data_IF_423255308800
#
_entry.id   IF_423255308800
#
_cell.length_a   1.000
_cell.length_b   1.000
_cell.length_c   1.000
_cell.angle_alpha   90.00
_cell.angle_beta   90.00
_cell.angle_gamma   90.00
#
_symmetry.space_group_name_H-M   'P 1'
#
loop_
_entity.id
_entity.type
_entity.pdbx_description
1 polymer ?
#
# COMPACT_ATOMS: atom_id res chain seq x y z
N UNK A 1 21.38 -0.12 12.19
CA UNK A 1 20.64 -1.47 11.58
C UNK A 1 19.47 -1.60 11.21
N UNK A 2 18.46 -0.57 11.60
CA UNK A 2 17.17 -0.20 11.72
C UNK A 2 17.11 0.30 9.70
N UNK A 3 17.83 1.41 9.84
CA UNK A 3 18.06 1.89 8.72
C UNK A 3 18.21 1.18 7.26
N UNK A 4 19.33 0.22 7.51
CA UNK A 4 19.96 -0.77 6.83
C UNK A 4 18.68 -1.33 6.57
N UNK A 5 17.92 -2.59 7.32
CA UNK A 5 17.00 -3.17 7.88
C UNK A 5 15.36 -2.88 6.98
N UNK A 6 15.32 -1.40 6.71
CA UNK A 6 14.22 -0.98 5.78
C UNK A 6 14.53 -0.59 4.85
N UNK A 7 16.06 -0.23 4.30
CA UNK A 7 16.58 -0.54 3.22
C UNK A 7 16.99 -2.10 2.21
N UNK A 8 16.57 -2.47 3.20
CA UNK A 8 17.12 -4.51 2.81
C UNK A 8 15.70 -4.36 2.41
N UNK A 9 14.54 -4.32 3.10
CA UNK A 9 13.14 -4.50 2.72
C UNK A 9 12.34 -4.05 1.44
N UNK A 10 12.65 -2.73 1.43
CA UNK A 10 12.24 -1.82 0.39
C UNK A 10 13.32 -2.03 -1.25
N UNK A 11 14.68 -2.50 -0.96
CA UNK A 11 14.91 -2.62 -2.14
C UNK A 11 14.98 -4.18 -2.64
N UNK A 12 14.17 -5.25 -1.66
CA UNK A 12 13.47 -6.32 -2.46
C UNK A 12 12.53 -6.72 -2.70
N UNK A 13 11.84 -5.56 -2.25
CA UNK A 13 10.38 -5.47 -2.57
C UNK A 13 10.12 -4.93 -4.52
N UNK A 14 11.01 -4.39 -4.77
CA UNK A 14 11.29 -3.66 -6.06
C UNK A 14 11.99 -5.31 -6.71
N UNK A 15 12.54 -5.95 -6.49
CA UNK A 15 13.01 -7.10 -7.77
C UNK A 15 12.15 -8.39 -8.14
N UNK A 16 10.73 -8.39 -7.78
CA UNK A 16 9.53 -8.83 -8.76
C UNK A 16 9.58 -8.26 -9.77
N UNK A 17 9.69 -7.24 -9.86
CA UNK A 17 9.44 -6.50 -11.06
C UNK A 17 8.35 -6.11 -11.65
N UNK A 18 7.18 -6.29 -10.85
CA UNK A 18 5.93 -6.11 -11.00
C UNK A 18 5.29 -4.75 -11.08
N UNK A 19 3.77 -4.79 -11.64
CA UNK A 19 3.52 -3.16 -11.51
C UNK A 19 3.20 -2.69 -10.18
N UNK A 20 3.19 -3.19 -9.05
CA UNK A 20 2.92 -2.44 -7.62
C UNK A 20 4.29 -2.02 -7.52
N UNK A 21 5.78 -3.08 -7.79
CA UNK A 21 7.20 -2.92 -7.70
C UNK A 21 7.49 -1.57 -8.16
N UNK A 22 7.29 -1.59 -9.38
CA UNK A 22 8.07 -0.60 -10.38
C UNK A 22 7.51 0.88 -10.01
N UNK A 23 5.84 1.02 -9.74
CA UNK A 23 5.54 1.97 -9.59
C UNK A 23 5.44 2.72 -8.06
N UNK A 24 5.64 1.84 -7.17
CA UNK A 24 6.48 2.05 -5.53
C UNK A 24 7.39 2.55 -5.50
N UNK A 25 8.49 1.88 -6.54
CA UNK A 25 9.73 2.86 -7.02
C UNK A 25 10.09 4.07 -7.20
N UNK A 26 9.02 4.35 -8.52
CA UNK A 26 8.79 5.35 -9.05
C UNK A 26 8.15 6.56 -7.95
N UNK A 27 7.43 6.54 -7.01
CA UNK A 27 7.11 7.23 -5.78
C UNK A 27 7.72 7.62 -5.13
N UNK A 28 8.85 6.62 -4.47
CA UNK A 28 10.31 6.90 -4.20
C UNK A 28 11.13 7.69 -4.43
N UNK A 29 11.34 7.51 -5.55
CA UNK A 29 12.15 8.07 -6.70
C UNK A 29 12.14 9.57 -6.49
N UNK A 30 10.28 9.82 -6.97
CA UNK A 30 10.11 11.31 -6.89
C UNK A 30 9.67 12.19 -5.79
N UNK A 31 10.31 11.15 -4.98
CA UNK A 31 11.18 11.73 -3.48
C UNK A 31 12.26 11.92 -3.41
N UNK A 32 13.23 11.51 -4.33
CA UNK A 32 14.79 11.86 -3.91
C UNK A 32 14.75 13.04 -4.65
N UNK A 33 13.92 13.47 -5.82
CA UNK A 33 13.69 14.89 -5.85
C UNK A 33 13.57 15.93 -5.18
N UNK A 34 12.58 15.84 -4.17
CA UNK A 34 12.54 16.59 -2.84
C UNK A 34 13.52 16.84 -1.61
N UNK A 35 13.96 15.68 -2.07
CA UNK A 35 15.27 15.30 -0.63
C UNK A 35 16.18 16.43 -0.34
N UNK A 36 16.14 17.07 0.94
CA UNK A 36 17.07 17.92 1.38
C UNK A 36 18.75 17.94 0.87
N UNK A 37 19.15 18.92 0.29
CA UNK A 37 20.34 19.32 -0.51
C UNK A 37 21.55 19.57 0.92
N UNK A 38 22.72 19.61 1.22
CA UNK A 38 23.68 19.74 1.91
C UNK A 38 23.61 20.91 1.74
N UNK A 39 24.33 22.03 3.18
CA UNK A 39 24.14 23.59 2.54
C UNK A 39 25.02 23.78 1.20
N UNK A 40 24.72 24.82 0.26
CA UNK A 40 25.62 25.58 -0.20
C UNK A 40 25.79 24.71 -1.61
N UNK A 41 25.05 23.54 -1.96
CA UNK A 41 24.94 22.70 -3.18
C UNK A 41 23.92 22.68 -3.74
N UNK A 42 23.71 23.34 -4.99
CA UNK A 42 22.17 23.45 -6.26
C UNK A 42 21.34 22.06 -5.80
N UNK A 43 20.38 22.29 -5.27
CA UNK A 43 19.54 21.10 -5.41
C UNK A 43 19.06 20.11 -6.29
N UNK A 44 18.86 20.85 -7.88
CA UNK A 44 18.82 20.58 -8.80
C UNK A 44 19.52 20.23 -9.41
N UNK A 45 20.99 20.39 -9.38
CA UNK A 45 22.36 19.18 -10.18
C UNK A 45 22.39 18.54 -8.93
N UNK A 46 22.00 18.54 -7.62
CA UNK A 46 22.33 17.17 -6.88
C UNK A 46 21.38 16.17 -6.78
N UNK A 47 19.80 16.84 -6.60
CA UNK A 47 19.05 15.61 -6.74
C UNK A 47 18.41 15.03 -7.63
N UNK A 48 19.06 15.94 -8.87
CA UNK A 48 18.79 15.35 -10.36
C UNK A 48 20.03 13.97 -10.65
N UNK A 49 21.37 14.57 -10.40
CA UNK A 49 22.15 13.53 -10.21
C UNK A 49 22.12 12.05 -9.98
N UNK A 50 21.62 12.11 -8.60
CA UNK A 50 20.86 11.39 -7.52
C UNK A 50 20.22 10.53 -7.93
N UNK A 51 18.90 10.99 -8.68
CA UNK A 51 17.97 10.46 -9.39
C UNK A 51 18.19 9.66 -10.49
N UNK A 52 18.97 10.19 -11.58
CA UNK A 52 19.69 9.02 -12.30
C UNK A 52 20.70 8.51 -12.14
N UNK A 53 21.35 8.48 -10.83
CA UNK A 53 22.18 7.41 -10.37
C UNK A 53 21.44 6.41 -10.20
N UNK A 54 20.14 6.39 -9.25
CA UNK A 54 18.65 5.60 -8.97
C UNK A 54 18.33 4.90 -9.63
N UNK A 55 17.55 6.14 -10.80
CA UNK A 55 16.79 5.36 -12.05
C UNK A 55 18.07 4.23 -12.79
N UNK A 56 19.27 4.83 -12.97
CA UNK A 56 20.34 4.13 -14.09
C UNK A 56 20.00 4.64 -15.92
N UNK A 57 19.64 5.53 -15.65
CA UNK A 57 18.94 6.15 -16.74
C UNK A 57 18.52 7.13 -16.86
N UNK A 58 17.91 8.10 -17.88
CA UNK A 58 17.08 9.05 -18.14
C UNK A 58 15.42 8.61 -17.36
N UNK A 59 14.94 7.25 -17.26
CA UNK A 59 13.90 7.08 -17.04
C UNK A 59 14.40 5.06 -15.93
N UNK A 60 13.27 5.03 -15.25
CA UNK A 60 13.49 3.72 -14.40
C UNK A 60 13.43 2.47 -15.74
N UNK A 61 14.05 1.57 -15.64
CA UNK A 61 14.10 0.63 -16.74
C UNK A 61 15.39 -0.22 -16.20
N UNK A 62 15.95 -1.23 -17.23
CA UNK A 62 16.49 -2.59 -16.62
C UNK A 62 17.90 -1.88 -16.74
N UNK A 63 18.55 -0.93 -16.65
CA UNK A 63 19.57 -0.38 -15.91
C UNK A 63 19.61 0.33 -14.17
N UNK A 64 18.39 0.27 -14.04
CA UNK A 64 18.04 0.52 -12.77
C UNK A 64 17.89 -0.32 -12.10
N UNK A 65 16.64 -1.57 -12.28
CA UNK A 65 16.69 -2.77 -12.29
C UNK A 65 18.02 -3.64 -11.53
N UNK A 66 18.98 -3.30 -12.37
CA UNK A 66 20.12 -3.98 -12.23
C UNK A 66 20.72 -3.44 -10.35
N UNK A 67 20.86 -2.02 -11.10
CA UNK A 67 21.56 -1.45 -9.67
C UNK A 67 21.01 -1.64 -8.49
N UNK A 68 19.86 -1.88 -8.25
CA UNK A 68 18.85 -2.26 -7.32
C UNK A 68 18.99 -3.74 -7.25
N UNK A 69 18.82 -4.47 -8.07
CA UNK A 69 19.81 -6.12 -7.82
C UNK A 69 21.19 -5.75 -6.98
N UNK A 70 22.03 -5.41 -7.89
CA UNK A 70 23.34 -5.41 -6.75
C UNK A 70 23.44 -4.82 -5.72
N UNK A 71 22.61 -3.70 -5.18
CA UNK A 71 22.43 -3.17 -3.99
C UNK A 71 22.06 -3.96 -3.53
N UNK A 72 20.82 -4.50 -3.58
CA UNK A 72 19.96 -5.30 -2.24
C UNK A 72 20.55 -6.74 -2.05
N UNK A 73 21.03 -7.26 -3.33
CA UNK A 73 21.54 -8.91 -3.04
C UNK A 73 23.45 -8.86 -2.27
N UNK A 74 23.99 -7.71 -2.58
CA UNK A 74 25.20 -7.75 -2.33
C UNK A 74 25.45 -6.21 -0.92
N UNK A 75 25.78 -5.58 -1.62
CA UNK A 75 25.83 -4.21 -0.71
C UNK A 75 25.18 -4.05 0.42
N UNK A 76 23.98 -3.87 0.22
CA UNK A 76 22.72 -4.08 1.41
C UNK A 76 22.87 -4.86 2.66
N UNK A 77 23.22 -6.30 2.64
CA UNK A 77 23.25 -7.56 3.14
C UNK A 77 24.91 -7.69 3.90
N UNK A 78 26.03 -6.78 2.83
CA UNK A 78 27.45 -7.15 3.35
C UNK A 78 27.49 -5.51 4.55
N UNK A 79 26.83 -4.57 4.14
CA UNK A 79 26.68 -3.38 5.10
C UNK A 79 25.90 -3.64 6.79
N UNK A 80 25.06 -4.86 5.95
CA UNK A 80 23.58 -4.90 7.59
C UNK A 80 24.57 -6.15 8.09
N UNK A 81 25.45 -6.71 7.92
CA UNK A 81 26.30 -7.50 7.97
C UNK A 81 27.08 -6.99 9.43
N UNK A 82 27.97 -6.61 8.83
CA UNK A 82 28.90 -5.42 9.63
C UNK A 82 28.41 -4.43 10.72
N UNK A 83 27.31 -4.29 10.73
CA UNK A 83 26.56 -3.50 11.37
C UNK A 83 26.17 -4.41 12.54
N UNK A 84 25.84 -5.67 12.10
CA UNK A 84 25.22 -6.62 12.84
C UNK A 84 26.18 -7.13 14.14
N UNK A 85 27.57 -7.10 13.61
CA UNK A 85 28.72 -7.65 14.28
C UNK A 85 28.99 -6.35 15.33
N UNK A 86 28.64 -5.07 14.49
CA UNK A 86 29.27 -4.03 15.86
C UNK A 86 28.65 -3.88 16.74
N UNK A 87 26.93 -4.24 16.84
CA UNK A 87 26.06 -4.20 17.23
C UNK A 87 26.14 -5.64 18.65
N UNK A 88 26.18 -6.56 18.17
CA UNK A 88 26.40 -7.85 19.13
C UNK A 88 27.35 -7.82 19.95
N UNK A 89 29.32 -7.28 19.20
CA UNK A 89 29.63 -7.03 19.70
C UNK A 89 29.76 -6.14 21.10
N UNK A 90 29.20 -5.14 20.38
CA UNK A 90 28.73 -3.89 21.50
C UNK A 90 28.12 -4.39 22.70
N UNK A 91 26.26 -5.60 22.59
CA UNK A 91 25.74 -6.26 23.93
C UNK A 91 26.44 -7.18 24.38
N UNK A 92 27.69 -7.85 23.67
CA UNK A 92 28.67 -8.47 24.42
C UNK A 92 29.67 -7.86 25.13
N UNK A 93 29.92 -6.43 25.22
CA UNK A 93 30.50 -5.66 25.87
C UNK A 93 30.44 -5.45 26.99
N UNK A 94 29.22 -4.85 26.71
CA UNK A 94 28.33 -4.17 27.77
C UNK A 94 27.37 -4.73 28.61
N UNK A 95 27.04 -6.13 27.98
CA UNK A 95 25.78 -6.90 28.30
C UNK A 95 24.42 -6.65 28.51
N UNK A 96 23.45 -7.75 28.40
CA UNK A 96 21.99 -7.20 28.41
C UNK A 96 21.41 -6.74 29.66
N UNK A 97 20.93 -5.90 29.15
CA UNK A 97 20.50 -4.80 30.41
C UNK A 97 18.99 -5.68 31.34
N UNK A 98 19.13 -5.53 32.32
CA UNK A 98 17.56 -5.91 33.21
C UNK A 98 17.14 -5.27 33.59
N UNK A 99 15.75 -6.40 33.91
CA UNK A 99 14.36 -5.84 34.09
C UNK A 99 14.44 -4.73 34.62
N UNK A 100 13.50 -3.67 34.04
CA UNK A 100 13.40 -2.64 35.18
C UNK A 100 12.48 -2.65 36.56
N UNK A 101 13.66 -2.12 37.20
CA UNK A 101 13.34 -2.60 38.85
C UNK A 101 13.93 -3.40 39.73
N UNK A 102 15.12 -4.01 38.74
CA UNK A 102 16.58 -5.11 39.48
C UNK A 102 17.68 -4.58 39.83
N UNK A 103 17.73 -3.18 38.54
CA UNK A 103 18.63 -2.60 38.57
C UNK A 103 18.53 -1.32 39.85
N UNK A 104 19.48 -0.51 40.67
CA UNK A 104 19.94 0.01 41.55
C UNK A 104 19.47 1.33 40.73
N UNK A 105 19.68 3.10 41.38
CA UNK A 105 18.85 4.33 40.85
C UNK A 105 20.47 4.54 39.92
N UNK A 106 20.89 4.88 38.82
CA UNK A 106 22.23 5.71 38.55
C UNK A 106 22.90 4.76 38.58
N UNK A 107 23.11 3.32 38.79
CA UNK A 107 24.17 2.22 38.79
C UNK A 107 24.12 1.48 37.35
N UNK A 108 24.54 1.34 36.88
CA UNK A 108 24.82 0.23 35.79
C UNK A 108 25.59 -1.37 36.42
N UNK A 109 24.44 -2.44 36.87
CA UNK A 109 24.35 -3.23 37.35
C UNK A 109 24.64 -4.78 36.81
N UNK A 110 24.25 -4.17 35.66
CA UNK A 110 23.74 -5.27 34.35
C UNK A 110 25.36 -6.31 34.15
N UNK A 111 26.81 -5.97 34.45
CA UNK A 111 27.62 -6.65 33.98
C UNK A 111 28.08 -7.15 35.68
N UNK A 112 27.59 -6.61 36.41
CA UNK A 112 28.35 -7.10 38.15
C UNK A 112 26.84 -8.00 39.00
N UNK A 113 25.98 -8.57 38.62
CA UNK A 113 24.99 -9.44 38.83
C UNK A 113 26.19 -10.57 39.58
N UNK A 114 25.57 -11.23 40.84
CA UNK A 114 26.04 -12.39 41.00
C UNK A 114 26.24 -13.20 40.62
N UNK A 115 27.40 -14.46 40.53
CA UNK A 115 27.12 -15.64 39.58
C UNK A 115 25.88 -16.75 40.06
N UNK A 116 25.74 -16.63 41.75
CA UNK A 116 24.66 -17.32 41.46
C UNK A 116 23.06 -16.79 41.28
N UNK A 117 23.07 -15.84 40.52
CA UNK A 117 22.10 -15.45 40.00
C UNK A 117 21.80 -15.68 38.46
N UNK A 118 23.23 -15.52 37.38
CA UNK A 118 22.92 -16.24 36.58
C UNK A 118 23.05 -17.25 35.92
N UNK A 119 22.25 -17.52 34.86
CA UNK A 119 22.14 -18.33 33.97
C UNK A 119 22.64 -18.58 32.98
N UNK A 120 23.26 -19.82 32.52
CA UNK A 120 24.11 -20.46 31.24
C UNK A 120 23.53 -20.32 30.25
N UNK A 121 24.03 -19.35 28.64
CA UNK A 121 23.65 -19.57 27.95
C UNK A 121 22.53 -20.97 27.54
N UNK A 122 23.91 -21.98 27.30
CA UNK A 122 23.67 -23.31 26.64
C UNK A 122 23.53 -24.27 28.49
N UNK A 123 22.53 -25.17 28.52
CA UNK A 123 21.62 -25.16 27.32
C UNK A 123 20.16 -24.00 27.78
N UNK A 124 20.46 -23.29 28.73
CA UNK A 124 18.75 -23.35 29.29
C UNK A 124 18.08 -21.84 28.23
N UNK A 125 19.20 -20.73 27.85
CA UNK A 125 18.80 -19.96 27.65
C UNK A 125 18.37 -19.84 25.47
N UNK A 126 19.24 -20.54 25.45
CA UNK A 126 19.25 -21.44 23.66
C UNK A 126 18.23 -22.32 23.19
N UNK A 127 17.50 -23.15 24.48
CA UNK A 127 16.25 -24.12 24.17
C UNK A 127 15.60 -23.15 24.12
N UNK A 128 15.47 -22.03 25.05
CA UNK A 128 14.04 -21.42 25.16
C UNK A 128 14.09 -20.33 24.14
N UNK A 129 14.74 -19.98 23.47
CA UNK A 129 15.03 -19.24 22.44
C UNK A 129 14.50 -19.78 21.03
N UNK A 130 14.84 -21.37 20.68
CA UNK A 130 14.79 -22.28 20.10
C UNK A 130 13.23 -22.37 19.78
N UNK A 131 13.16 -22.73 21.11
CA UNK A 131 11.63 -23.09 21.54
C UNK A 131 10.73 -21.76 20.84
N UNK A 132 11.18 -20.49 21.26
CA UNK A 132 10.66 -19.39 21.10
C UNK A 132 10.57 -19.05 19.24
N UNK A 133 11.63 -19.31 18.76
CA UNK A 133 11.98 -18.90 17.22
C UNK A 133 11.50 -20.08 16.51
N UNK A 134 11.21 -21.24 16.96
CA UNK A 134 10.62 -22.28 16.12
C UNK A 134 9.03 -21.92 16.39
N UNK A 135 8.32 -21.91 17.23
CA UNK A 135 6.86 -21.37 17.20
C UNK A 135 6.62 -20.18 16.25
N UNK A 136 7.81 -18.78 16.58
CA UNK A 136 7.14 -18.12 15.75
C UNK A 136 7.03 -17.93 14.48
N UNK A 137 8.43 -18.67 13.94
CA UNK A 137 8.21 -19.52 12.46
C UNK A 137 7.27 -20.53 11.77
N UNK A 138 6.89 -20.91 12.58
CA UNK A 138 5.28 -21.72 12.73
C UNK A 138 4.49 -20.91 12.38
N UNK A 139 4.06 -20.11 13.22
CA UNK A 139 2.88 -19.58 13.12
C UNK A 139 2.83 -18.22 12.23
N UNK A 140 4.43 -17.69 12.02
CA UNK A 140 4.54 -17.09 10.56
C UNK A 140 4.10 -17.61 9.18
N UNK A 141 4.78 -18.80 9.32
CA UNK A 141 4.33 -19.68 7.53
C UNK A 141 2.95 -20.54 8.25
N UNK A 142 2.11 -20.65 8.87
CA UNK A 142 1.09 -20.82 8.92
C UNK A 142 0.04 -19.73 8.45
N UNK A 143 0.71 -18.38 9.09
CA UNK A 143 -0.54 -17.60 8.43
C UNK A 143 -0.39 -16.73 7.31
N UNK A 144 0.94 -17.13 6.82
CA UNK A 144 1.23 -16.85 5.27
C UNK A 144 0.57 -17.63 4.39
N UNK A 145 0.48 -19.11 5.12
CA UNK A 145 -0.53 -20.41 3.94
C UNK A 145 -1.92 -20.00 3.91
N UNK A 146 -2.43 -19.31 5.12
CA UNK A 146 -3.82 -19.83 5.28
C UNK A 146 -4.33 -18.27 5.60
N UNK A 147 -3.77 -17.32 5.95
CA UNK A 147 -4.29 -16.03 5.99
C UNK A 147 -4.35 -14.47 5.54
N UNK A 148 -3.08 -14.72 4.89
CA UNK A 148 -2.48 -13.89 3.43
C UNK A 148 -2.47 -14.17 2.44
N UNK A 149 -3.00 -13.71 1.56
CA UNK A 149 -2.25 -13.83 -0.03
C UNK A 149 -1.42 -12.63 -0.56
N UNK A 150 -0.04 -12.96 -1.15
CA UNK A 150 0.51 -12.16 -1.86
C UNK A 150 1.02 -12.69 -3.29
N UNK A 151 -0.10 -12.28 -4.12
CA UNK A 151 -0.31 -12.67 -5.66
C UNK A 151 0.91 -11.75 -6.15
N UNK A 152 1.59 -12.25 -6.92
CA UNK A 152 2.49 -11.51 -7.76
C UNK A 152 1.77 -10.89 -9.05
N UNK A 153 1.84 -9.64 -9.33
CA UNK A 153 1.03 -8.77 -10.16
C UNK A 153 1.60 -8.75 -11.59
N UNK A 154 1.33 -8.24 -12.90
CA UNK A 154 1.91 -8.24 -14.34
C UNK A 154 2.96 -7.98 -14.10
N UNK A 155 3.67 -7.92 -15.37
CA UNK A 155 5.01 -7.38 -15.18
C UNK A 155 4.81 -6.23 -15.81
N UNK A 156 5.35 -5.36 -14.93
CA UNK A 156 5.46 -3.88 -14.91
C UNK A 156 5.59 -3.52 -16.58
N UNK A 157 4.43 -2.54 -16.84
CA UNK A 157 4.52 -1.32 -17.55
C UNK A 157 4.32 -0.11 -17.19
N UNK A 158 5.34 0.61 -17.86
CA UNK A 158 5.82 2.20 -17.34
C UNK A 158 4.66 3.04 -17.86
N UNK A 159 3.80 2.67 -19.27
CA UNK A 159 2.89 3.17 -19.55
C UNK A 159 1.18 3.33 -19.35
N UNK A 160 1.09 2.46 -18.30
CA UNK A 160 -0.28 2.19 -17.36
C UNK A 160 0.65 2.63 -15.83
N UNK A 161 -0.38 2.96 -15.10
CA UNK A 161 -0.34 3.43 -13.73
C UNK A 161 -1.58 3.22 -12.66
N UNK A 162 -1.40 1.88 -11.82
CA UNK A 162 -2.66 1.39 -11.14
C UNK A 162 -2.82 2.80 -10.56
N UNK A 163 -4.43 2.91 -10.43
CA UNK A 163 -4.76 3.76 -9.41
C UNK A 163 -4.38 3.80 -8.07
N UNK A 164 -4.48 2.33 -7.58
CA UNK A 164 -4.29 2.25 -6.17
C UNK A 164 -2.97 1.27 -5.87
N UNK A 165 -1.41 2.20 -6.13
CA UNK A 165 -0.37 2.42 -5.61
C UNK A 165 -0.41 2.55 -4.33
N UNK A 166 -0.07 1.24 -3.28
CA UNK A 166 0.10 1.52 -2.00
C UNK A 166 1.75 1.13 -1.54
N UNK A 167 2.21 2.05 -0.81
CA UNK A 167 3.47 1.53 -0.14
C UNK A 167 3.49 0.40 0.73
N UNK A 168 4.29 -0.15 0.74
CA UNK A 168 4.45 -1.27 1.91
C UNK A 168 4.08 -1.24 3.39
N UNK A 169 3.42 -1.84 4.33
CA UNK A 169 3.02 -1.50 4.94
C UNK A 169 3.55 -1.22 6.41
N UNK A 170 4.99 -1.26 6.02
CA UNK A 170 6.07 -0.59 7.02
C UNK A 170 6.01 0.52 6.56
N UNK A 171 6.12 1.15 5.37
CA UNK A 171 6.36 2.45 5.11
C UNK A 171 5.36 3.20 4.30
N UNK A 172 3.59 2.74 4.77
CA UNK A 172 2.38 3.16 4.67
C UNK A 172 2.05 4.79 5.30
N UNK A 173 2.51 4.88 6.14
CA UNK A 173 2.92 6.03 7.27
C UNK A 173 3.23 7.10 6.36
N UNK A 174 4.06 6.53 5.43
CA UNK A 174 5.18 8.03 4.76
C UNK A 174 3.99 8.52 3.61
N UNK A 175 3.31 7.43 3.13
CA UNK A 175 2.35 7.70 1.99
C UNK A 175 0.95 8.62 2.51
N UNK A 176 0.51 8.07 3.96
CA UNK A 176 -0.27 8.59 4.45
C UNK A 176 -0.20 10.63 4.72
N UNK A 177 0.80 10.50 4.50
CA UNK A 177 1.48 12.32 5.00
C UNK A 177 1.76 12.65 3.61
N UNK A 178 2.34 12.06 2.43
CA UNK A 178 2.42 12.52 0.88
C UNK A 178 0.90 12.80 0.56
N UNK A 179 -0.53 12.53 1.22
CA UNK A 179 -2.06 12.90 0.33
C UNK A 179 -2.43 14.17 1.53
N UNK A 180 -1.39 14.23 2.40
CA UNK A 180 -1.78 15.53 3.54
C UNK A 180 -0.92 16.75 3.34
N UNK A 181 0.31 16.33 2.90
CA UNK A 181 1.63 17.32 2.96
C UNK A 181 2.50 17.90 1.17
N UNK A 182 2.95 18.55 1.46
CA UNK A 182 3.95 18.56 0.10
C UNK A 182 5.32 17.70 0.00
N UNK A 183 5.34 17.24 -0.97
CA UNK A 183 6.63 16.01 -1.06
C UNK A 183 7.76 16.15 0.22
N UNK A 184 8.21 17.79 0.36
CA UNK A 184 9.22 17.74 0.81
C UNK A 184 9.28 18.18 2.29
N UNK A 185 8.02 18.02 2.67
CA UNK A 185 7.90 18.41 4.29
C UNK A 185 7.86 17.01 4.69
N UNK A 186 7.05 15.83 3.88
CA UNK A 186 7.16 14.46 4.51
C UNK A 186 8.88 13.71 4.27
N UNK A 187 8.98 13.89 2.72
CA UNK A 187 10.36 13.27 2.81
C UNK A 187 11.53 13.89 3.47
N UNK A 188 11.74 15.21 3.87
CA UNK A 188 12.17 15.90 4.93
C UNK A 188 12.21 15.09 6.66
N UNK A 189 11.00 14.99 6.74
CA UNK A 189 10.37 14.01 8.13
C UNK A 189 11.15 13.01 8.45
N UNK A 190 11.33 12.07 7.24
CA UNK A 190 12.70 10.72 7.44
C UNK A 190 14.42 10.89 7.76
N UNK A 191 14.86 11.80 7.41
CA UNK A 191 15.97 11.86 7.87
C UNK A 191 15.96 12.71 9.41
N UNK A 192 15.10 13.45 9.91
CA UNK A 192 14.76 14.13 11.19
C UNK A 192 14.31 13.42 12.24
N UNK A 193 13.69 12.04 11.88
CA UNK A 193 12.87 10.87 12.82
C UNK A 193 14.50 10.18 13.00
N UNK A 194 14.97 9.92 12.27
CA UNK A 194 16.29 8.92 12.03
C UNK A 194 17.56 9.73 12.74
N UNK A 195 17.53 11.15 13.09
CA UNK A 195 18.40 11.73 13.68
C UNK A 195 17.79 11.95 14.77
N UNK A 196 16.38 12.28 14.97
CA UNK A 196 15.56 12.12 16.60
C UNK A 196 15.94 10.80 17.21
N UNK A 197 16.33 9.60 16.68
CA UNK A 197 16.78 8.14 17.18
C UNK A 197 17.54 8.25 17.36
N UNK A 198 18.90 8.53 16.59
CA UNK A 198 20.11 8.92 17.25
C UNK A 198 20.49 9.62 18.44
N UNK A 199 19.78 10.38 18.59
CA UNK A 199 20.04 11.90 19.56
C UNK A 199 19.40 11.62 20.97
N UNK A 200 17.92 10.93 21.03
CA UNK A 200 17.30 10.27 22.03
C UNK A 200 17.89 9.88 22.90
N UNK A 201 19.10 9.01 23.18
CA UNK A 201 20.02 8.35 24.18
C UNK A 201 20.66 9.86 25.32
N UNK A 202 21.15 10.69 24.52
CA UNK A 202 21.57 11.97 24.64
C UNK A 202 20.38 13.13 25.49
N UNK A 203 19.09 13.13 24.88
CA UNK A 203 18.44 14.20 25.55
C UNK A 203 17.79 13.10 26.90
N UNK A 204 17.89 11.71 26.54
CA UNK A 204 17.10 10.70 27.76
C UNK A 204 18.12 10.72 28.72
N UNK A 205 18.62 12.17 30.21
CA UNK A 205 19.27 11.92 30.68
C UNK A 205 19.01 11.18 32.19
N UNK A 206 17.56 10.28 32.24
CA UNK A 206 16.89 9.66 33.09
C UNK A 206 17.93 8.88 34.16
N UNK A 207 18.20 9.22 35.42
CA UNK A 207 19.18 8.11 36.14
C UNK A 207 18.62 6.67 36.31
N UNK A 208 17.40 6.64 36.49
CA UNK A 208 16.42 5.77 36.45
C UNK A 208 15.79 5.32 35.53
N UNK A 209 15.66 3.92 35.00
CA UNK A 209 15.10 2.91 34.15
C UNK A 209 13.52 2.35 34.25
N UNK A 210 13.04 2.41 35.84
CA UNK A 210 12.10 1.90 36.32
C UNK A 210 10.70 2.44 35.47
N UNK A 211 9.78 2.16 34.86
CA UNK A 211 8.36 2.23 34.52
C UNK A 211 8.08 3.69 35.30
N UNK A 212 7.89 3.61 36.94
CA UNK A 212 7.10 4.42 37.48
C UNK A 212 7.60 6.18 37.83
N UNK A 213 8.89 5.90 36.89
CA UNK A 213 9.97 7.39 36.91
C UNK A 213 10.38 7.99 35.70
N UNK A 214 9.59 7.15 34.64
CA UNK A 214 9.88 7.10 33.24
C UNK A 214 8.69 7.81 32.66
N UNK A 215 7.49 8.16 33.31
CA UNK A 215 5.81 7.93 33.20
C UNK A 215 5.55 9.01 32.05
N UNK A 216 6.49 10.71 31.80
CA UNK A 216 6.88 11.57 30.88
C UNK A 216 6.87 10.73 29.72
N UNK A 217 8.47 10.30 29.96
CA UNK A 217 8.65 9.55 28.20
C UNK A 217 7.98 8.33 28.00
N UNK A 218 7.36 7.23 28.62
CA UNK A 218 6.44 6.78 28.21
C UNK A 218 5.36 7.12 27.68
N UNK A 219 4.78 7.97 28.10
CA UNK A 219 3.20 8.55 27.65
C UNK A 219 3.74 9.51 26.50
N UNK A 220 5.17 9.93 26.21
CA UNK A 220 5.56 10.24 24.51
C UNK A 220 5.74 9.62 23.72
N UNK A 221 6.35 8.52 24.01
CA UNK A 221 6.57 6.83 23.58
C UNK A 221 5.28 6.77 22.83
N UNK A 222 4.02 5.93 24.14
CA UNK A 222 2.72 5.94 23.49
C UNK A 222 2.01 6.52 22.70
N UNK A 223 1.92 8.12 22.86
CA UNK A 223 1.49 9.16 22.03
C UNK A 223 2.24 8.77 20.01
N UNK A 224 3.69 8.90 20.34
CA UNK A 224 4.22 8.45 18.93
C UNK A 224 4.11 7.13 18.97
N UNK A 225 3.74 6.26 19.27
CA UNK A 225 3.25 4.89 18.76
C UNK A 225 1.69 5.43 18.27
N UNK A 226 0.73 6.01 18.88
CA UNK A 226 -0.64 5.94 18.27
C UNK A 226 -0.40 6.57 17.02
N UNK A 227 0.40 8.06 17.56
CA UNK A 227 0.69 8.96 15.95
C UNK A 227 1.14 7.69 15.05
N UNK A 228 1.90 6.89 14.68
CA UNK A 228 2.15 6.43 14.17
C UNK A 228 1.62 5.99 13.30
N UNK A 229 1.05 4.33 14.63
CA UNK A 229 -0.59 4.05 13.83
C UNK A 229 -1.41 4.05 12.93
N UNK A 230 -2.05 5.86 13.49
CA UNK A 230 -2.75 6.34 12.91
C UNK A 230 -2.37 6.86 11.22
N UNK A 231 -0.83 7.35 11.43
CA UNK A 231 0.01 7.79 9.98
C UNK A 231 -0.24 6.46 9.63
N UNK A 232 0.27 5.75 9.73
CA UNK A 232 -0.10 4.23 8.85
C UNK A 232 -1.35 3.69 8.25
N UNK A 233 -2.44 3.94 8.91
CA UNK A 233 -3.90 4.01 8.63
C UNK A 233 -4.39 4.98 7.57
N UNK A 234 -3.98 5.58 7.63
CA UNK A 234 -4.20 7.16 6.70
C UNK A 234 -3.08 6.87 5.43
N UNK A 235 -2.04 5.65 5.80
CA UNK A 235 -1.44 5.23 4.38
C UNK A 235 -2.12 4.18 3.27
N UNK A 236 -3.55 3.67 3.98
CA UNK A 236 -4.48 2.91 3.47
C UNK A 236 -5.09 3.70 2.07
N UNK A 237 -4.93 2.83 0.88
CA UNK A 237 -6.04 3.62 -0.13
C UNK A 237 -7.38 3.90 -0.54
N UNK A 238 -8.01 3.55 0.48
CA UNK A 238 -9.30 4.37 1.35
C UNK A 238 -9.27 5.35 1.55
N UNK A 239 -7.86 5.77 2.32
CA UNK A 239 -8.07 7.45 2.67
C UNK A 239 -7.90 8.29 2.22
N UNK A 240 -9.12 9.50 1.96
CA UNK A 240 -9.11 10.72 1.05
C UNK A 240 -8.53 10.65 -0.90
N UNK A 241 -8.72 9.38 -1.28
CA UNK A 241 -8.49 9.41 -2.66
C UNK A 241 -9.66 9.50 -3.26
N UNK A 242 -9.45 10.61 -3.91
CA UNK A 242 -10.47 11.84 -4.80
C UNK A 242 -10.52 10.89 -6.69
N UNK A 243 -10.74 9.65 -6.68
CA UNK A 243 -10.68 9.40 -8.19
C UNK A 243 -12.31 9.94 -8.60
N UNK A 244 -12.75 9.81 -9.85
CA UNK A 244 -13.94 10.01 -10.52
C UNK A 244 -14.82 9.02 -10.17
N UNK A 245 -16.25 9.37 -9.92
CA UNK A 245 -16.97 7.46 -9.06
C UNK A 245 -17.09 6.81 -10.67
N UNK A 246 -16.69 7.37 -11.67
CA UNK A 246 -16.60 6.23 -12.38
C UNK A 246 -15.58 5.80 -13.02
N UNK A 247 -14.36 5.84 -12.28
CA UNK A 247 -12.79 4.97 -12.11
C UNK A 247 -12.91 3.87 -11.17
N UNK A 248 -13.89 4.50 -9.76
CA UNK A 248 -14.28 3.68 -8.81
C UNK A 248 -14.65 2.49 -9.10
N UNK A 249 -15.69 2.91 -10.10
CA UNK A 249 -16.76 1.57 -10.47
C UNK A 249 -15.95 0.50 -11.39
N UNK A 250 -15.01 1.47 -12.06
CA UNK A 250 -14.32 0.76 -13.46
C UNK A 250 -13.57 0.09 -12.87
N UNK A 251 -12.45 0.26 -12.05
CA UNK A 251 -11.46 -0.53 -10.91
C UNK A 251 -12.42 -1.69 -10.42
N UNK A 252 -13.48 -1.78 -9.47
CA UNK A 252 -13.69 -2.65 -9.53
C UNK A 252 -14.23 -3.51 -10.00
N UNK A 253 -14.63 -3.33 -11.12
CA UNK A 253 -15.13 -4.28 -12.17
C UNK A 253 -13.82 -4.83 -12.96
N UNK A 254 -13.26 -3.58 -13.80
CA UNK A 254 -12.10 -4.01 -14.65
C UNK A 254 -10.90 -3.53 -14.14
N UNK A 255 -10.49 -4.18 -13.11
CA UNK A 255 -9.47 -3.58 -12.22
C UNK A 255 -7.95 -3.70 -13.22
N UNK A 256 -6.83 -2.99 -13.29
CA UNK A 256 -6.11 -3.03 -14.08
C UNK A 256 -5.16 -4.64 -13.73
N UNK A 257 -5.12 -4.63 -12.33
CA UNK A 257 -4.07 -5.87 -11.98
C UNK A 257 -5.03 -6.40 -10.78
N UNK A 258 -4.81 -7.80 -10.90
CA UNK A 258 -5.36 -8.86 -9.80
C UNK A 258 -7.17 -8.95 -10.58
N UNK A 259 -8.15 -9.55 -9.72
CA UNK A 259 -9.31 -10.31 -9.98
C UNK A 259 -10.63 -9.41 -9.53
N UNK A 260 -11.75 -9.57 -10.27
CA UNK A 260 -12.92 -8.99 -10.20
C UNK A 260 -14.06 -10.35 -10.28
N UNK A 261 -15.44 -10.13 -10.15
CA UNK A 261 -16.30 -10.79 -10.39
C UNK A 261 -16.75 -10.87 -11.56
N UNK A 262 -16.47 -9.49 -12.75
CA UNK A 262 -16.09 -10.07 -13.96
C UNK A 262 -15.35 -10.23 -14.77
N UNK A 263 -14.16 -10.37 -14.33
CA UNK A 263 -13.21 -11.23 -14.85
C UNK A 263 -13.40 -12.62 -14.42
N UNK A 264 -13.89 -12.96 -13.33
CA UNK A 264 -13.97 -14.65 -12.85
C UNK A 264 -14.69 -15.13 -13.59
N UNK A 265 -15.66 -14.64 -14.53
CA UNK A 265 -16.81 -15.17 -15.28
C UNK A 265 -15.99 -16.12 -16.48
N UNK A 266 -15.97 -17.25 -16.33
CA UNK A 266 -15.14 -18.17 -17.74
C UNK A 266 -15.56 -17.59 -19.19
N UNK A 267 -14.54 -17.91 -19.68
CA UNK A 267 -14.26 -17.10 -20.99
C UNK A 267 -15.39 -17.30 -22.11
N UNK A 268 -15.57 -18.73 -22.36
CA UNK A 268 -16.98 -19.70 -23.14
C UNK A 268 -18.18 -18.98 -22.73
N UNK A 269 -18.25 -18.84 -21.41
CA UNK A 269 -19.61 -18.24 -20.82
C UNK A 269 -19.70 -16.29 -20.64
N UNK A 270 -19.16 -16.13 -21.62
CA UNK A 270 -19.25 -14.13 -21.79
C UNK A 270 -19.43 -14.20 -23.36
N UNK A 271 -20.87 -14.17 -23.90
CA UNK A 271 -20.94 -13.97 -25.44
C UNK A 271 -20.82 -12.68 -25.58
N UNK A 272 -20.76 -12.26 -26.89
CA UNK A 272 -20.79 -10.95 -27.78
C UNK A 272 -22.10 -10.21 -27.44
N UNK A 273 -21.99 -8.83 -26.81
CA UNK A 273 -23.03 -8.04 -26.57
C UNK A 273 -23.17 -6.89 -25.61
N UNK A 274 -24.23 -6.07 -25.85
CA UNK A 274 -24.23 -4.69 -24.62
C UNK A 274 -25.08 -5.80 -23.55
N UNK A 275 -24.19 -5.79 -22.20
CA UNK A 275 -25.03 -6.02 -21.23
C UNK A 275 -25.18 -4.79 -20.41
N UNK A 276 -26.76 -4.76 -19.44
CA UNK A 276 -26.52 -3.64 -18.61
C UNK A 276 -26.78 -4.23 -17.63
N UNK A 277 -26.64 -3.32 -16.22
CA UNK A 277 -26.53 -3.55 -14.86
C UNK A 277 -27.27 -4.44 -14.11
N UNK A 278 -27.30 -5.58 -13.72
CA UNK A 278 -28.64 -6.27 -13.30
C UNK A 278 -29.22 -6.99 -14.06
N UNK A 279 -28.65 -7.15 -15.16
CA UNK A 279 -29.54 -8.01 -15.86
C UNK A 279 -29.61 -9.77 -16.27
N UNK A 280 -30.60 -10.53 -15.68
CA UNK A 280 -30.37 -11.70 -16.09
C UNK A 280 -30.42 -12.10 -17.19
N UNK A 281 -29.24 -13.08 -17.19
CA UNK A 281 -28.62 -14.04 -18.48
C UNK A 281 -29.32 -15.66 -18.55
N UNK A 282 -30.34 -16.06 -18.68
CA UNK A 282 -31.00 -17.29 -18.96
C UNK A 282 -29.75 -18.47 -19.35
N UNK A 283 -29.69 -18.96 -18.49
CA UNK A 283 -28.30 -20.38 -18.67
C UNK A 283 -26.82 -19.81 -18.31
N UNK A 284 -27.16 -18.50 -18.05
CA UNK A 284 -25.35 -18.11 -17.21
C UNK A 284 -25.28 -17.23 -16.39
N UNK A 285 -25.18 -18.29 -14.80
CA UNK A 285 -25.39 -18.18 -13.51
C UNK A 285 -23.99 -16.67 -13.34
N UNK A 286 -22.83 -17.17 -13.70
CA UNK A 286 -21.70 -16.84 -13.95
C UNK A 286 -22.31 -14.98 -14.56
N UNK A 287 -22.33 -15.02 -15.82
CA UNK A 287 -22.18 -13.67 -15.96
C UNK A 287 -23.73 -12.75 -15.26
N UNK A 288 -24.49 -13.19 -14.80
CA UNK A 288 -25.39 -12.76 -14.14
C UNK A 288 -25.16 -12.39 -13.16
N UNK A 289 -24.17 -13.13 -12.11
CA UNK A 289 -23.57 -12.71 -10.89
C UNK A 289 -22.98 -11.87 -11.33
N UNK A 290 -21.89 -11.67 -12.39
CA UNK A 290 -21.12 -10.87 -12.33
C UNK A 290 -21.54 -9.28 -12.69
N UNK A 291 -23.10 -9.29 -13.19
CA UNK A 291 -23.92 -8.39 -13.39
C UNK A 291 -24.36 -7.81 -12.37
N UNK A 292 -24.92 -8.43 -11.94
CA UNK A 292 -25.37 -7.94 -10.23
C UNK A 292 -24.51 -6.98 -9.42
N UNK A 293 -23.44 -8.02 -9.03
CA UNK A 293 -21.74 -7.02 -8.71
C UNK A 293 -21.78 -5.62 -9.52
N UNK A 294 -21.89 -5.46 -10.45
CA UNK A 294 -21.77 -4.16 -11.81
C UNK A 294 -23.33 -3.42 -11.30
N UNK A 295 -24.08 -3.94 -11.13
CA UNK A 295 -25.53 -3.15 -10.25
C UNK A 295 -24.71 -2.85 -8.85
N UNK A 296 -24.31 -3.35 -7.83
CA UNK A 296 -24.08 -3.58 -6.82
C UNK A 296 -22.60 -2.37 -6.60
N UNK A 297 -21.34 -1.98 -7.23
CA UNK A 297 -20.62 -1.45 -7.65
C UNK A 297 -21.49 0.22 -7.69
N UNK A 298 -22.60 -0.01 -8.90
CA UNK A 298 -22.99 1.83 -9.71
C UNK A 298 -23.81 1.86 -8.15
N UNK A 299 -24.44 1.15 -7.30
CA UNK A 299 -25.16 1.44 -6.35
C UNK A 299 -23.99 2.35 -5.44
N UNK A 300 -22.98 1.63 -4.89
CA UNK A 300 -22.40 2.67 -4.21
C UNK A 300 -21.29 3.67 -4.53
N UNK A 301 -21.48 4.25 -6.11
CA UNK A 301 -20.75 5.15 -6.66
C UNK A 301 -21.93 6.42 -7.59
N UNK A 302 -22.85 5.98 -7.17
CA UNK A 302 -24.03 6.60 -7.78
C UNK A 302 -24.93 6.86 -6.80
N UNK A 303 -26.48 8.06 -7.52
CA UNK A 303 -27.21 8.55 -7.06
C UNK A 303 -28.73 9.08 -7.67
N UNK A 304 -29.38 9.09 -6.86
CA UNK A 304 -30.58 9.43 -8.20
C UNK A 304 -31.01 10.80 -7.46
N UNK A 305 -31.62 11.96 -8.53
CA UNK A 305 -32.36 13.41 -8.41
C UNK A 305 -33.63 12.82 -8.31
N UNK A 306 -34.19 12.28 -9.33
CA UNK A 306 -35.49 11.90 -9.51
C UNK A 306 -36.45 10.84 -8.68
N UNK A 307 -35.88 10.39 -7.54
CA UNK A 307 -36.75 9.24 -6.72
C UNK A 307 -37.02 8.14 -7.36
N UNK A 308 -35.83 7.76 -8.05
CA UNK A 308 -35.88 6.23 -8.31
C UNK A 308 -35.79 5.63 -7.12
N UNK A 309 -36.50 4.33 -7.24
CA UNK A 309 -36.32 3.55 -5.84
C UNK A 309 -35.02 2.20 -6.21
N UNK A 310 -34.47 2.42 -7.28
CA UNK A 310 -33.12 1.24 -7.42
C UNK A 310 -31.37 2.27 -6.87
N UNK A 311 -31.81 3.74 -6.55
CA UNK A 311 -30.02 4.43 -5.53
C UNK A 311 -30.99 5.00 -4.61
N UNK A 312 -30.17 5.97 -4.07
CA UNK A 312 -30.28 6.27 -2.44
C UNK A 312 -30.29 7.71 -3.48
N UNK A 313 -30.99 9.05 -2.65
CA UNK A 313 -31.52 10.53 -3.28
C UNK A 313 -29.60 11.18 -2.98
N UNK A 314 -29.50 11.66 -3.70
CA UNK A 314 -28.54 12.51 -3.92
C UNK A 314 -28.57 13.74 -3.46
N UNK A 315 -27.48 14.02 -2.03
CA UNK A 315 -27.10 15.36 -1.26
C UNK A 315 -26.29 15.96 -1.90
N UNK A 316 -26.56 17.30 -1.94
CA UNK A 316 -25.85 18.57 -2.39
C UNK A 316 -25.99 19.69 -1.88
N UNK A 317 -25.32 20.76 -1.76
CA UNK A 317 -24.98 22.00 -1.35
C UNK A 317 -25.50 22.94 -2.66
N UNK A 318 -27.36 22.98 -2.27
CA UNK A 318 -27.91 24.11 -2.90
C UNK A 318 -27.46 25.68 -3.43
N UNK A 319 -26.52 25.91 -2.29
CA UNK A 319 -25.54 27.38 -2.88
C UNK A 319 -24.98 26.95 -3.78
N UNK A 320 -24.19 25.72 -4.35
CA UNK A 320 -22.98 25.88 -5.23
C UNK A 320 -24.04 26.08 -6.66
N UNK A 321 -23.36 26.60 -7.73
CA UNK A 321 -23.43 26.51 -9.11
C UNK A 321 -23.78 25.04 -9.20
N UNK A 322 -25.06 24.86 -10.58
CA UNK A 322 -25.51 23.49 -10.52
C UNK A 322 -24.14 22.68 -11.20
N UNK A 323 -23.53 23.39 -12.57
CA UNK A 323 -22.12 23.25 -13.47
C UNK A 323 -20.74 22.56 -11.98
N UNK A 324 -20.63 23.43 -11.21
CA UNK A 324 -19.84 22.75 -10.19
C UNK A 324 -20.24 21.78 -9.08
N UNK A 325 -21.35 21.53 -9.34
CA UNK A 325 -22.21 21.24 -7.95
C UNK A 325 -21.81 19.13 -7.75
N UNK A 326 -21.01 18.95 -6.46
CA UNK A 326 -20.63 17.88 -6.16
C UNK A 326 -21.79 17.25 -5.73
N UNK A 327 -21.89 15.65 -6.11
CA UNK A 327 -23.23 14.84 -5.36
C UNK A 327 -22.67 14.19 -4.57
N UNK A 328 -23.53 13.62 -3.44
CA UNK A 328 -23.24 12.66 -2.60
C UNK A 328 -24.43 11.79 -1.68
N UNK A 329 -23.46 10.86 -1.77
CA UNK A 329 -24.64 9.76 -0.96
C UNK A 329 -24.23 9.11 0.04
N UNK A 330 -25.17 8.16 0.72
CA UNK A 330 -24.36 7.35 2.75
C UNK A 330 -23.40 6.96 2.47
N UNK A 331 -22.82 6.68 0.91
CA UNK A 331 -21.47 5.98 0.91
C UNK A 331 -20.43 6.80 0.59
N UNK A 332 -20.45 7.74 -0.42
CA UNK A 332 -19.15 8.67 -0.63
C UNK A 332 -19.79 10.11 -0.83
N UNK A 333 -18.69 11.16 -0.40
CA UNK A 333 -18.79 12.68 -0.59
C UNK A 333 -18.87 13.07 -2.45
N UNK A 334 -18.50 12.07 -3.53
CA UNK A 334 -18.41 11.92 -4.85
C UNK A 334 -19.07 10.56 -5.60
N UNK A 335 -20.01 11.00 -5.95
CA UNK A 335 -20.79 10.42 -6.77
C UNK A 335 -21.49 10.48 -8.47
N UNK A 336 -21.75 9.75 -8.95
CA UNK A 336 -22.93 10.18 -10.09
C UNK A 336 -24.22 10.69 -10.27
N UNK A 337 -24.65 11.30 -10.76
CA UNK A 337 -25.99 11.25 -10.98
C UNK A 337 -26.75 10.89 -11.70
N UNK A 338 -27.87 10.04 -11.59
CA UNK A 338 -28.58 9.39 -12.86
C UNK A 338 -27.81 8.77 -13.26
N UNK A 339 -26.60 7.41 -13.19
CA UNK A 339 -26.03 7.07 -14.44
C UNK A 339 -26.92 6.67 -15.26
N UNK A 340 -26.49 6.21 -16.64
CA UNK A 340 -26.61 5.12 -17.16
C UNK A 340 -25.06 4.53 -18.37
N UNK A 341 -25.33 3.14 -17.40
CA UNK A 341 -24.00 2.44 -17.58
C UNK A 341 -24.32 0.79 -18.72
N UNK A 342 -23.26 0.79 -19.34
CA UNK A 342 -23.99 -0.69 -19.82
C UNK A 342 -22.11 -1.16 -19.99
N UNK A 343 -22.07 -2.44 -20.29
CA UNK A 343 -20.94 -3.33 -20.88
C UNK A 343 -21.31 -3.90 -22.24
N UNK A 344 -20.12 -3.77 -22.65
CA UNK A 344 -20.05 -3.72 -24.12
C UNK A 344 -18.80 -5.47 -24.17
N UNK A 345 -19.33 -6.11 -24.76
CA UNK A 345 -18.50 -7.58 -24.91
C UNK A 345 -18.17 -7.80 -26.68
N UNK A 346 -16.54 -7.01 -26.81
CA UNK A 346 -16.17 -7.58 -28.76
C UNK A 346 -15.57 -8.89 -28.78
N UNK A 347 -15.16 -10.06 -29.48
CA UNK A 347 -14.18 -10.85 -30.27
C UNK A 347 -13.36 -9.97 -30.31
N UNK A 348 -11.91 -9.31 -30.57
CA UNK A 348 -11.26 -8.43 -31.54
C UNK A 348 -10.48 -9.33 -32.85
N UNK A 349 -10.10 -10.48 -31.87
CA UNK A 349 -9.56 -11.81 -32.63
C UNK A 349 -9.70 -12.86 -31.80
N UNK A 350 -9.35 -14.21 -32.65
CA UNK A 350 -9.96 -15.43 -31.81
C UNK A 350 -8.95 -15.12 -29.88
N UNK A 351 -10.15 -15.82 -29.63
CA UNK A 351 -9.16 -15.48 -28.26
C UNK A 351 -8.90 -14.50 -26.99
N UNK A 352 -9.21 -13.32 -27.88
CA UNK A 352 -9.12 -12.04 -26.89
C UNK A 352 -10.53 -11.48 -27.41
N UNK A 353 -10.83 -11.37 -26.10
CA UNK A 353 -12.44 -10.23 -25.87
C UNK A 353 -11.91 -8.66 -25.49
N UNK A 354 -12.37 -7.77 -25.77
CA UNK A 354 -12.27 -6.27 -25.42
C UNK A 354 -13.72 -6.01 -24.67
N UNK A 355 -13.36 -5.39 -22.85
CA UNK A 355 -14.94 -5.21 -22.31
C UNK A 355 -14.73 -4.06 -22.62
N UNK A 356 -15.66 -3.29 -22.36
CA UNK A 356 -15.66 -1.68 -22.36
C UNK A 356 -17.23 -1.57 -21.46
N UNK A 357 -16.97 -0.94 -20.20
CA UNK A 357 -17.04 0.00 -19.32
C UNK A 357 -17.67 0.97 -19.96
N UNK A 358 -19.09 1.43 -20.46
CA UNK A 358 -19.32 3.29 -20.86
C UNK A 358 -20.27 3.75 -19.76
N UNK A 359 -19.84 4.87 -18.76
CA UNK A 359 -20.93 5.36 -18.31
C UNK A 359 -21.43 6.93 -18.61
N UNK A 360 -22.41 7.23 -18.79
CA UNK A 360 -22.80 8.73 -19.09
C UNK A 360 -23.93 9.17 -18.02
N UNK A 361 -23.53 10.37 -17.60
CA UNK A 361 -24.76 10.74 -16.75
C UNK A 361 -24.81 12.46 -17.48
N UNK A 362 -25.81 12.78 -17.38
CA UNK A 362 -26.49 13.67 -17.88
C UNK A 362 -26.76 14.91 -16.64
N UNK A 363 -26.44 16.20 -17.04
CA UNK A 363 -26.73 17.75 -16.71
C UNK A 363 -27.97 17.81 -16.25
N UNK A 364 -28.39 18.12 -14.99
CA UNK A 364 -29.93 18.58 -14.69
C UNK A 364 -30.07 19.69 -15.11
N UNK A 365 -28.86 20.71 -15.29
CA UNK A 365 -29.60 21.60 -16.05
C UNK A 365 -29.33 21.81 -17.40
N UNK A 366 -29.13 20.85 -18.07
CA UNK A 366 -28.61 20.80 -19.45
C UNK A 366 -28.88 19.04 -19.89
N UNK A 367 -30.06 18.77 -20.28
CA UNK A 367 -29.75 17.74 -21.10
C UNK A 367 -29.27 16.84 -22.09
N UNK A 368 -28.48 17.99 -23.19
CA UNK A 368 -28.14 17.67 -23.95
C UNK A 368 -26.29 17.48 -23.67
N UNK A 369 -26.08 18.33 -22.28
CA UNK A 369 -24.46 18.04 -21.92
C UNK A 369 -24.01 17.09 -21.01
N UNK A 370 -23.20 15.87 -21.13
CA UNK A 370 -22.62 15.03 -20.28
C UNK A 370 -21.85 15.96 -18.72
N UNK A 371 -22.30 15.41 -17.79
CA UNK A 371 -21.61 15.39 -16.33
C UNK A 371 -20.45 14.55 -16.87
N UNK A 372 -20.64 13.63 -17.01
CA UNK A 372 -19.39 12.30 -17.30
C UNK A 372 -19.68 11.45 -18.78
N UNK A 373 -19.18 11.38 -19.21
CA UNK A 373 -18.67 10.83 -20.20
C UNK A 373 -17.38 9.56 -20.12
N UNK A 374 -17.49 8.60 -20.06
CA UNK A 374 -16.31 8.05 -19.35
C UNK A 374 -16.60 6.88 -20.61
N UNK A 375 -15.39 6.06 -20.52
CA UNK A 375 -15.22 4.70 -21.44
C UNK A 375 -13.90 4.01 -20.76
N UNK A 376 -14.16 2.85 -20.45
CA UNK A 376 -12.89 1.77 -19.92
C UNK A 376 -12.83 0.95 -20.51
N UNK A 377 -11.71 0.00 -21.08
CA UNK A 377 -11.77 -0.50 -21.91
C UNK A 377 -10.38 -1.56 -21.13
N UNK A 378 -10.80 -2.74 -20.99
CA UNK A 378 -9.88 -3.91 -20.61
C UNK A 378 -9.93 -5.12 -21.53
N UNK A 379 -8.64 -5.32 -21.97
CA UNK A 379 -8.42 -6.86 -22.95
C UNK A 379 -8.49 -8.03 -21.50
N UNK A 380 -9.05 -9.29 -22.50
CA UNK A 380 -8.78 -10.33 -21.72
C UNK A 380 -8.80 -11.52 -22.75
N UNK A 381 -7.38 -11.89 -22.71
CA UNK A 381 -7.51 -13.22 -23.56
C UNK A 381 -8.28 -14.41 -22.50
N UNK A 382 -7.93 -15.31 -23.35
CA UNK A 382 -8.51 -16.98 -23.21
C UNK A 382 -7.68 -17.68 -22.17
N UNK A 383 -6.79 -17.65 -22.27
CA UNK A 383 -5.50 -18.10 -21.20
C UNK A 383 -5.33 -16.73 -19.86
N UNK A 384 -5.74 -15.96 -19.48
CA UNK A 384 -5.97 -14.83 -18.90
C UNK A 384 -6.29 -15.65 -17.48
N UNK A 385 -6.89 -16.90 -17.11
CA UNK A 385 -7.18 -17.80 -16.39
C UNK A 385 -7.76 -17.34 -14.84
N UNK A 386 -8.31 -15.87 -14.73
CA UNK A 386 -8.56 -15.49 -14.27
C UNK A 386 -10.06 -16.45 -13.19
N UNK A 387 -10.67 -16.87 -13.78
CA UNK A 387 -11.55 -18.09 -13.22
C UNK A 387 -10.78 -18.90 -12.09
N UNK A 388 -9.85 -19.34 -12.60
CA UNK A 388 -8.64 -20.16 -11.71
C UNK A 388 -7.98 -19.73 -10.78
N UNK A 389 -7.48 -18.70 -10.39
CA UNK A 389 -6.92 -17.65 -9.49
C UNK A 389 -8.64 -17.30 -8.44
N UNK A 390 -9.35 -16.82 -8.99
CA UNK A 390 -10.80 -16.75 -8.53
C UNK A 390 -10.91 -18.35 -7.51
N UNK A 391 -10.64 -19.66 -8.21
CA UNK A 391 -11.40 -20.60 -7.03
C UNK A 391 -10.40 -21.25 -6.29
N UNK A 392 -9.11 -20.89 -7.00
CA UNK A 392 -7.55 -21.26 -6.12
C UNK A 392 -7.43 -20.53 -5.23
N UNK A 393 -7.90 -18.98 -5.03
CA UNK A 393 -7.89 -18.26 -4.16
C UNK A 393 -8.85 -18.26 -2.62
N UNK A 394 -10.23 -19.17 -3.20
CA UNK A 394 -11.66 -19.13 -2.29
C UNK A 394 -11.56 -17.82 -1.91
N UNK A 395 -11.75 -16.90 -3.16
CA UNK A 395 -11.87 -15.75 -3.13
C UNK A 395 -13.42 -15.08 -3.64
N UNK A 396 -14.15 -14.27 -3.09
CA UNK A 396 -15.27 -13.74 -3.88
C UNK A 396 -15.48 -13.35 -5.38
N UNK A 397 -15.02 -14.30 -6.18
CA UNK A 397 -15.56 -13.77 -7.75
C UNK A 397 -15.53 -15.36 -8.10
#
# INVERSE_FOLDING_TARGET
LLLFTALLSFSGYLLPWDQLSYWALTVFLSGAEAAPTPPGIDPDVFNGNVLLIAQGGPALGAGGLLRWYLLHVLLLPLLTGIFFFVHYYKVVLYGISLPPGREEIGEDTAKRVPRNERTYFTPDIATNELMWSALTTLFLVAGSLWLWDAPLETHADPVVTPLHVVAPWYLSWSQGWLKLADKTLVIGFIPLLLVAFIVMPYFEVSKSRRYADRRIALTVASLFFTFMLVSNWMGSPEFRVNSSPDREVSIELLPEEGTSAMLGVPYELMPEGTYLPAQPIDGNPHLTYALEEFQAAMYRHSCTLTGNTTWNECSYDESTPIETRKYSNHFSDDVMPDPTAKLIVEEVQPGLKKLTLQYKAFSPANPEEFLIDAEWVKYRHEDSNYETECRFANKSC
#
